data_IF_859732418169
#
_entry.id   IF_859732418169
#
_cell.length_a   1.000
_cell.length_b   1.000
_cell.length_c   1.000
_cell.angle_alpha   90.00
_cell.angle_beta   90.00
_cell.angle_gamma   90.00
#
_symmetry.space_group_name_H-M   'P 1'
#
loop_
_entity.id
_entity.type
_entity.pdbx_description
1 polymer ?
#
# COMPACT_ATOMS: atom_id res chain seq x y z
N UNK A 1 1.78 -3.71 14.04
CA UNK A 1 2.05 -2.61 12.15
C UNK A 1 2.14 -3.58 11.22
N UNK A 2 1.24 -2.94 9.95
CA UNK A 2 1.02 -3.77 9.08
C UNK A 2 2.19 -3.39 8.17
N UNK A 3 2.63 -4.20 6.98
CA UNK A 3 3.59 -3.60 6.28
C UNK A 3 2.90 -3.82 5.21
N UNK A 4 3.19 -2.41 4.63
CA UNK A 4 3.00 -2.42 2.65
C UNK A 4 4.22 -2.57 2.00
N UNK A 5 3.81 -3.48 0.56
CA UNK A 5 4.24 -4.25 -0.17
C UNK A 5 4.69 -3.23 -1.33
N UNK A 6 3.55 -2.47 -1.57
CA UNK A 6 3.52 -1.75 -2.85
C UNK A 6 2.55 -0.92 -3.00
N UNK A 7 2.81 0.26 -3.85
CA UNK A 7 1.89 1.22 -4.42
C UNK A 7 1.56 0.68 -5.65
N UNK A 8 0.14 0.68 -5.78
CA UNK A 8 -0.14 0.04 -7.27
C UNK A 8 -1.17 1.14 -7.78
N UNK A 9 -1.78 2.55 -7.23
CA UNK A 9 -2.14 3.40 -8.08
C UNK A 9 -2.08 4.63 -7.15
N UNK A 10 -2.07 5.80 -8.11
CA UNK A 10 -1.94 7.64 -7.12
C UNK A 10 -3.16 7.77 -7.44
N UNK A 11 -3.74 8.62 -6.78
CA UNK A 11 -4.91 9.98 -7.12
C UNK A 11 -4.82 10.77 -5.89
N UNK A 12 -4.12 11.88 -7.00
CA UNK A 12 -4.28 13.32 -6.11
C UNK A 12 -3.46 13.24 -4.95
N UNK A 13 -4.30 13.16 -3.56
CA UNK A 13 -3.33 13.05 -2.10
C UNK A 13 -3.69 11.38 -1.52
N UNK A 14 -3.86 10.67 -2.42
CA UNK A 14 -3.74 9.05 -1.82
C UNK A 14 -3.11 8.50 -3.04
N UNK A 15 -2.46 7.49 -2.30
CA UNK A 15 -1.99 6.26 -2.61
C UNK A 15 -2.68 4.91 -2.07
N UNK A 16 -2.84 3.98 -3.27
CA UNK A 16 -3.27 3.11 -3.35
C UNK A 16 -2.51 1.88 -3.17
N UNK A 17 -2.41 1.18 -2.29
CA UNK A 17 -1.29 0.35 -1.53
C UNK A 17 -1.94 -1.26 -1.05
N UNK A 18 -0.88 -1.69 -1.77
CA UNK A 18 -1.39 -3.40 -1.27
C UNK A 18 -0.40 -3.90 0.18
N UNK A 19 -0.97 -4.38 1.13
CA UNK A 19 -0.68 -4.75 2.42
C UNK A 19 0.04 -6.29 2.40
N UNK A 20 0.76 -6.22 2.98
CA UNK A 20 1.75 -7.39 3.36
C UNK A 20 0.91 -8.70 3.66
N UNK A 21 1.16 -9.57 3.23
CA UNK A 21 0.86 -10.40 3.52
C UNK A 21 -0.91 -11.25 3.12
N UNK A 22 -1.53 -12.23 3.45
CA UNK A 22 -2.29 -12.98 3.58
C UNK A 22 -3.39 -12.29 4.12
N UNK A 23 -4.69 -12.08 3.79
CA UNK A 23 -6.02 -11.90 4.85
C UNK A 23 -6.52 -13.18 5.24
N UNK A 24 -6.11 -13.45 6.70
CA UNK A 24 -6.07 -15.01 7.22
C UNK A 24 -7.77 -15.91 6.77
N UNK A 25 -8.24 -14.81 6.90
CA UNK A 25 -9.68 -15.07 6.98
C UNK A 25 -10.42 -16.05 5.61
N UNK A 26 -9.51 -15.71 4.39
CA UNK A 26 -10.17 -15.54 2.53
C UNK A 26 -8.42 -16.46 2.21
N UNK A 27 -7.90 -15.77 2.96
CA UNK A 27 -6.42 -16.74 2.00
C UNK A 27 -5.38 -15.75 1.06
N UNK A 28 -6.19 -14.61 0.42
CA UNK A 28 -5.98 -14.03 -0.10
C UNK A 28 -5.06 -12.63 -0.31
N UNK A 29 -4.03 -11.77 -0.72
CA UNK A 29 -4.00 -11.08 -0.58
C UNK A 29 -5.01 -9.63 -0.08
N UNK A 30 -4.67 -9.17 1.14
CA UNK A 30 -5.21 -8.11 1.40
C UNK A 30 -5.58 -7.33 0.19
N UNK A 31 -6.87 -6.46 0.79
CA UNK A 31 -7.73 -5.75 -0.56
C UNK A 31 -6.96 -4.20 -0.57
N UNK A 32 -6.41 -4.04 -1.69
CA UNK A 32 -6.02 -2.87 -1.85
C UNK A 32 -6.78 -1.64 -1.27
N UNK A 33 -6.23 -0.65 -0.41
CA UNK A 33 -7.02 0.37 -0.01
C UNK A 33 -6.43 1.52 -0.70
N UNK A 34 -6.90 2.61 -0.15
CA UNK A 34 -6.47 4.12 -0.11
C UNK A 34 -5.84 5.32 1.07
N UNK A 35 -4.73 4.87 1.06
CA UNK A 35 -4.14 5.42 2.14
C UNK A 35 -3.67 6.98 2.00
N UNK A 36 -3.42 7.75 2.14
CA UNK A 36 -3.31 9.31 2.76
C UNK A 36 -1.52 9.27 2.24
N UNK A 37 -1.32 10.55 1.22
CA UNK A 37 0.26 10.28 0.89
C UNK A 37 1.09 10.34 1.79
N UNK A 38 0.92 11.18 3.18
CA UNK A 38 1.62 11.35 4.85
C UNK A 38 1.48 9.84 5.60
N UNK A 39 0.31 8.85 5.40
CA UNK A 39 0.70 8.01 5.79
C UNK A 39 1.69 6.69 4.91
N UNK A 40 1.80 6.73 4.08
CA UNK A 40 2.89 6.46 2.81
C UNK A 40 4.41 6.90 3.42
N UNK A 41 5.59 5.92 4.14
CA UNK A 41 6.63 6.36 4.19
C UNK A 41 6.80 6.64 2.84
N UNK A 42 8.15 8.06 2.49
CA UNK A 42 8.61 8.70 1.55
C UNK A 42 9.67 7.38 0.62
N UNK A 43 10.09 6.68 1.51
CA UNK A 43 11.02 5.39 0.78
C UNK A 43 9.94 4.09 0.10
N UNK A 44 8.70 3.99 0.76
CA UNK A 44 8.03 3.31 0.11
C UNK A 44 7.45 4.05 -1.67
N UNK A 45 7.30 5.31 -1.47
CA UNK A 45 6.91 6.13 -2.34
C UNK A 45 8.46 6.32 -3.28
N UNK A 46 9.56 6.78 -3.11
CA UNK A 46 10.80 6.19 -3.63
C UNK A 46 10.95 5.00 -4.20
N UNK A 47 10.74 3.86 -3.97
CA UNK A 47 10.80 2.76 -4.12
C UNK A 47 10.07 2.17 -5.81
N UNK A 48 8.74 2.87 -5.44
CA UNK A 48 7.63 2.92 -6.48
C UNK A 48 8.02 3.82 -7.73
N UNK A 49 8.78 4.82 -7.80
CA UNK A 49 8.93 5.44 -8.81
C UNK A 49 9.97 5.48 -9.24
N UNK A 50 11.03 4.42 -8.52
CA UNK A 50 12.57 3.92 -9.19
C UNK A 50 12.02 3.33 -10.78
#
# INVERSE_FOLDING_TARGET
>A
LWEVIEIVAERGKKYRVRWAGNDPKTGRPWALDWVPKHDCTDHLVEEWKR
#
